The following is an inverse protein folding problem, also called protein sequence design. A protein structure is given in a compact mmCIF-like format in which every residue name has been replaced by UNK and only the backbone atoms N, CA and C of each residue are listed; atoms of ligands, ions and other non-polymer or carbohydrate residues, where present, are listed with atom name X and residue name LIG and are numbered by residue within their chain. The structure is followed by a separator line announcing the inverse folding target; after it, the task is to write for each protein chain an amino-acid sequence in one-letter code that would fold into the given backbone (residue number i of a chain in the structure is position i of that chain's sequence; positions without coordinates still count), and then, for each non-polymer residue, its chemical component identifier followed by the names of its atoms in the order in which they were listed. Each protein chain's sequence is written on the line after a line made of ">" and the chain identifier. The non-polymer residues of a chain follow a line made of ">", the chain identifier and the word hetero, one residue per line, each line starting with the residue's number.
data_IF_872993374601
#
_entry.id   IF_872993374601
#
_cell.length_a   1.000
_cell.length_b   1.000
_cell.length_c   1.000
_cell.angle_alpha   90.00
_cell.angle_beta   90.00
_cell.angle_gamma   90.00
#
_symmetry.space_group_name_H-M   'P 1'
#
loop_
_entity.id
_entity.type
_entity.pdbx_description
1 polymer ?
#
# COMPACT_ATOMS: atom_id res chain seq x y z
N UNK A 1 -55.88 2.24 -6.53
CA UNK A 1 -54.61 2.95 -7.41
C UNK A 1 -54.84 4.21 -7.05
N UNK A 2 -54.01 4.91 -6.64
CA UNK A 2 -53.53 6.06 -6.06
C UNK A 2 -51.65 6.41 -5.78
N UNK A 3 -51.34 7.22 -5.48
CA UNK A 3 -50.99 8.64 -6.44
C UNK A 3 -49.57 8.69 -7.60
N UNK A 4 -50.03 9.95 -8.15
CA UNK A 4 -49.27 11.07 -9.05
C UNK A 4 -47.76 11.13 -8.71
N UNK A 5 -46.42 11.05 -9.22
CA UNK A 5 -45.62 11.96 -8.53
C UNK A 5 -45.05 13.32 -8.99
N UNK A 6 -44.96 14.71 -8.31
CA UNK A 6 -44.80 15.41 -8.57
C UNK A 6 -43.82 15.93 -7.39
N UNK A 7 -42.06 15.74 -8.33
CA UNK A 7 -40.90 16.76 -7.80
C UNK A 7 -41.48 17.99 -7.61
N UNK A 8 -41.07 18.72 -6.72
CA UNK A 8 -41.58 20.63 -6.76
C UNK A 8 -40.69 21.10 -5.45
N UNK A 9 -39.25 20.85 -5.44
CA UNK A 9 -38.19 21.84 -5.00
C UNK A 9 -38.60 23.09 -5.74
N UNK A 10 -39.25 24.16 -4.60
CA UNK A 10 -39.59 25.11 -4.79
C UNK A 10 -38.83 26.24 -4.81
N UNK A 11 -37.62 26.71 -5.68
CA UNK A 11 -37.06 27.58 -5.62
C UNK A 11 -37.35 29.09 -6.17
N UNK A 12 -38.07 29.42 -5.00
CA UNK A 12 -38.55 30.96 -4.55
C UNK A 12 -37.43 31.88 -4.04
N UNK A 13 -36.28 32.17 -4.89
CA UNK A 13 -35.97 33.39 -5.47
C UNK A 13 -35.94 34.24 -6.84
N UNK A 14 -36.78 34.75 -6.85
CA UNK A 14 -37.06 35.51 -8.14
C UNK A 14 -37.91 37.11 -7.46
N UNK A 15 -37.21 37.64 -6.54
CA UNK A 15 -37.52 38.85 -6.48
C UNK A 15 -36.62 39.34 -6.14
N UNK A 16 -35.82 40.77 -7.05
CA UNK A 16 -35.18 41.55 -7.54
C UNK A 16 -33.32 41.00 -7.99
N UNK A 17 -33.60 40.19 -8.87
CA UNK A 17 -32.47 40.08 -9.91
C UNK A 17 -32.55 41.58 -11.00
N UNK A 18 -32.67 42.67 -10.37
CA UNK A 18 -31.90 43.59 -11.58
C UNK A 18 -30.94 44.40 -10.97
N UNK A 19 -29.66 44.38 -11.31
CA UNK A 19 -28.48 45.11 -11.70
C UNK A 19 -27.00 44.97 -10.75
N UNK A 20 -27.20 43.58 -9.96
CA UNK A 20 -26.19 42.96 -9.43
C UNK A 20 -25.68 41.39 -10.14
N UNK A 21 -25.67 41.22 -10.96
CA UNK A 21 -25.51 39.82 -11.62
C UNK A 21 -24.26 39.29 -11.27
N UNK A 22 -23.03 40.31 -11.18
CA UNK A 22 -21.64 40.02 -11.13
C UNK A 22 -21.47 38.87 -9.40
N UNK A 23 -21.58 39.40 -8.30
CA UNK A 23 -21.81 39.26 -7.29
C UNK A 23 -22.54 37.93 -6.75
N UNK A 24 -23.70 37.90 -7.33
CA UNK A 24 -24.49 36.44 -7.10
C UNK A 24 -23.68 35.31 -7.90
N UNK A 25 -23.05 35.52 -9.12
CA UNK A 25 -22.17 34.11 -9.74
C UNK A 25 -20.78 34.14 -9.12
N UNK A 26 -20.53 35.29 -8.53
CA UNK A 26 -18.84 35.15 -8.38
C UNK A 26 -19.21 34.03 -6.73
N UNK A 27 -20.50 34.77 -6.20
CA UNK A 27 -20.53 33.95 -4.52
C UNK A 27 -21.07 32.15 -4.84
N UNK A 28 -21.65 32.01 -5.71
CA UNK A 28 -21.87 30.49 -5.86
C UNK A 28 -21.08 30.00 -6.25
N UNK A 29 -20.24 30.68 -7.87
CA UNK A 29 -18.32 30.01 -8.46
C UNK A 29 -17.87 29.87 -6.74
N UNK A 30 -17.59 31.00 -6.26
CA UNK A 30 -16.45 30.59 -5.00
C UNK A 30 -17.32 29.82 -3.84
N UNK A 31 -18.17 29.51 -3.62
CA UNK A 31 -18.93 28.55 -2.69
C UNK A 31 -18.82 26.97 -3.23
N UNK A 32 -19.26 26.92 -4.49
CA UNK A 32 -18.41 25.93 -5.27
C UNK A 32 -17.10 25.81 -5.17
N UNK A 33 -16.40 26.31 -5.19
CA UNK A 33 -15.04 26.67 -5.72
C UNK A 33 -14.42 25.96 -4.00
N UNK A 34 -14.38 26.51 -3.06
CA UNK A 34 -14.18 26.59 -1.72
C UNK A 34 -14.74 25.22 -1.44
N UNK A 35 -16.34 24.74 -1.89
CA UNK A 35 -16.75 23.06 -1.27
C UNK A 35 -15.77 22.73 -2.02
N UNK A 36 -15.31 22.36 -3.61
CA UNK A 36 -14.72 21.55 -4.34
C UNK A 36 -13.23 20.87 -3.48
N UNK A 37 -12.77 22.08 -3.32
CA UNK A 37 -10.89 22.73 -1.98
C UNK A 37 -11.24 22.08 -1.25
N UNK A 38 -11.87 22.02 -0.16
CA UNK A 38 -12.25 21.62 1.13
C UNK A 38 -12.52 20.20 0.91
N UNK A 39 -13.63 19.53 0.27
CA UNK A 39 -14.02 17.99 -0.52
C UNK A 39 -12.43 17.60 -0.56
N UNK A 40 -11.35 18.10 -1.95
CA UNK A 40 -10.44 17.42 -2.27
C UNK A 40 -9.29 17.18 -1.65
N UNK A 41 -9.26 18.24 -0.24
CA UNK A 41 -8.12 17.93 1.10
C UNK A 41 -9.13 16.79 1.85
N UNK A 42 -9.93 16.58 1.97
CA UNK A 42 -11.28 15.51 2.95
C UNK A 42 -10.28 14.35 2.16
N UNK A 43 -10.93 13.88 0.84
CA UNK A 43 -10.45 13.31 -0.27
C UNK A 43 -9.07 12.57 -0.08
N UNK A 44 -8.36 13.93 -0.04
CA UNK A 44 -6.96 13.46 0.10
C UNK A 44 -6.16 12.90 1.21
N UNK A 45 -6.86 12.92 2.70
CA UNK A 45 -6.47 12.62 3.69
C UNK A 45 -6.97 11.47 3.83
N UNK A 46 -8.20 10.86 3.58
CA UNK A 46 -8.59 9.87 3.03
C UNK A 46 -7.89 8.54 2.07
N UNK A 47 -7.51 9.43 1.32
CA UNK A 47 -6.54 8.55 0.54
C UNK A 47 -4.99 8.22 0.97
N UNK A 48 -4.50 9.12 1.28
CA UNK A 48 -3.24 8.60 2.34
C UNK A 48 -3.54 7.70 3.92
N UNK A 49 -5.17 8.17 3.90
CA UNK A 49 -5.24 7.02 5.40
C UNK A 49 -5.40 5.73 4.72
N UNK A 50 -6.12 5.61 3.48
CA UNK A 50 -6.21 4.19 3.03
C UNK A 50 -4.65 3.29 2.67
N UNK A 51 -3.80 3.92 1.93
CA UNK A 51 -2.59 3.72 1.85
C UNK A 51 -1.74 3.57 3.03
N UNK A 52 -1.99 3.93 3.98
CA UNK A 52 -1.28 4.14 5.33
C UNK A 52 -1.75 2.48 5.68
N UNK A 53 -3.15 3.07 5.72
CA UNK A 53 -3.68 1.53 6.23
C UNK A 53 -3.55 -0.02 5.38
N UNK A 54 -3.30 0.24 4.19
CA UNK A 54 -2.81 -1.15 3.30
C UNK A 54 -1.64 -1.27 3.55
N UNK A 55 -0.44 -0.32 3.53
CA UNK A 55 0.71 -0.26 3.94
C UNK A 55 0.97 -1.57 5.45
N UNK A 56 0.08 -0.72 6.08
CA UNK A 56 0.04 -1.83 7.98
C UNK A 56 -0.58 -2.68 7.82
N UNK A 57 -1.29 -3.19 6.92
CA UNK A 57 -2.16 -4.45 6.35
C UNK A 57 -0.76 -5.28 5.69
N UNK A 58 -0.15 -4.67 4.91
CA UNK A 58 1.05 -5.63 4.60
C UNK A 58 2.14 -5.63 5.26
N UNK A 59 2.82 -4.95 6.04
CA UNK A 59 3.90 -5.01 6.87
C UNK A 59 3.16 -6.24 7.70
N UNK A 60 1.89 -6.70 8.55
CA UNK A 60 1.15 -7.82 9.35
C UNK A 60 1.00 -8.83 9.14
N UNK A 61 0.79 -9.18 7.69
CA UNK A 61 0.73 -10.44 6.54
C UNK A 61 1.90 -10.51 6.36
N UNK A 62 3.12 -9.90 6.11
CA UNK A 62 4.22 -10.26 6.11
C UNK A 62 5.11 -10.75 7.39
N UNK A 63 5.07 -10.14 8.69
CA UNK A 63 5.14 -10.28 9.94
C UNK A 63 4.45 -11.88 10.43
N UNK A 64 3.14 -11.94 10.01
CA UNK A 64 2.66 -13.56 10.66
C UNK A 64 3.16 -14.53 9.92
N UNK A 65 3.55 -14.40 8.66
CA UNK A 65 4.49 -15.21 7.91
C UNK A 65 5.47 -15.86 8.41
N UNK A 66 6.37 -14.71 8.93
CA UNK A 66 7.67 -14.60 9.48
C UNK A 66 7.32 -15.16 11.00
N UNK A 67 6.61 -15.24 11.24
CA UNK A 67 6.48 -15.54 12.85
C UNK A 67 6.16 -16.98 12.50
N UNK A 68 5.47 -17.58 12.09
CA UNK A 68 5.07 -18.63 11.37
C UNK A 68 6.12 -19.93 11.28
N UNK A 69 7.07 -19.34 9.86
CA UNK A 69 8.19 -19.83 9.85
C UNK A 69 9.36 -19.76 10.75
N UNK A 70 9.26 -18.92 11.90
CA UNK A 70 10.27 -19.09 12.84
C UNK A 70 9.54 -19.95 14.11
N UNK A 71 8.30 -19.57 14.33
CA UNK A 71 7.83 -20.89 15.44
C UNK A 71 7.85 -22.05 14.78
N UNK A 72 7.79 -22.46 13.44
CA UNK A 72 7.83 -23.63 12.93
C UNK A 72 9.31 -24.84 13.49
N UNK A 73 9.37 -25.75 14.17
CA UNK A 73 10.27 -26.15 14.89
C UNK A 73 11.23 -27.06 13.34
N UNK A 74 10.62 -27.61 12.45
CA UNK A 74 10.95 -28.58 11.47
C UNK A 74 11.26 -27.84 10.62
N UNK A 75 11.19 -26.30 10.15
CA UNK A 75 11.45 -25.17 9.51
C UNK A 75 12.84 -24.36 9.61
N UNK A 76 13.00 -24.51 11.28
CA UNK A 76 13.99 -24.42 11.87
C UNK A 76 15.18 -24.93 11.96
N UNK A 77 14.79 -26.76 12.17
CA UNK A 77 15.61 -27.54 12.27
C UNK A 77 16.77 -27.97 10.86
N UNK A 78 15.24 -27.80 9.62
CA UNK A 78 15.80 -28.14 7.89
C UNK A 78 16.56 -26.66 7.87
N UNK A 79 16.65 -25.93 8.22
CA UNK A 79 17.45 -24.66 7.66
C UNK A 79 19.15 -24.85 8.87
N UNK A 80 19.08 -25.27 9.59
CA UNK A 80 19.83 -25.71 10.73
C UNK A 80 20.86 -26.92 10.27
N UNK A 81 19.98 -28.03 10.06
CA UNK A 81 20.91 -29.37 8.83
C UNK A 81 21.87 -28.52 7.44
N UNK A 82 21.18 -27.71 6.97
CA UNK A 82 21.34 -27.32 6.00
C UNK A 82 23.03 -26.42 5.49
N UNK A 83 22.51 -25.48 6.71
CA UNK A 83 23.79 -24.52 7.14
C UNK A 83 24.74 -25.34 7.22
N UNK A 84 24.72 -26.78 8.35
CA UNK A 84 25.86 -27.30 8.76
C UNK A 84 26.23 -28.54 8.29
N UNK A 85 25.49 -28.72 7.21
CA UNK A 85 25.90 -29.40 5.73
C UNK A 85 26.93 -28.63 4.89
N UNK A 86 26.33 -27.46 5.11
CA UNK A 86 27.09 -26.72 3.94
C UNK A 86 28.35 -26.12 4.37
N UNK A 87 28.66 -25.97 5.81
CA UNK A 87 29.94 -25.72 6.32
C UNK A 87 30.73 -26.41 6.26
N UNK A 88 30.31 -27.95 6.44
CA UNK A 88 31.14 -29.10 6.60
C UNK A 88 31.68 -29.45 4.79
N UNK A 89 30.71 -29.14 3.93
CA UNK A 89 31.32 -28.72 2.56
C UNK A 89 32.47 -28.02 2.45
N UNK A 90 31.72 -26.34 2.89
CA UNK A 90 33.03 -25.73 2.44
C UNK A 90 34.33 -26.30 3.36
N UNK A 91 34.38 -26.62 4.64
CA UNK A 91 35.62 -26.67 5.13
C UNK A 91 36.60 -27.91 5.51
N UNK A 92 35.62 -28.58 5.43
CA UNK A 92 36.39 -30.26 6.00
C UNK A 92 36.14 -31.66 4.73
N UNK A 93 35.69 -30.80 3.94
CA UNK A 93 36.08 -32.10 2.98
C UNK A 93 36.49 -31.43 1.48
N UNK A 94 37.11 -32.15 0.71
CA UNK A 94 37.93 -31.80 -0.77
C UNK A 94 36.73 -31.32 -1.77
N UNK A 95 35.98 -33.34 -2.33
CA UNK A 95 35.59 -33.67 -3.26
C UNK A 95 34.26 -32.13 -3.26
N UNK A 96 33.56 -32.43 -2.71
CA UNK A 96 32.01 -31.55 -2.22
C UNK A 96 32.45 -29.92 -2.38
N UNK A 97 33.54 -29.50 -1.97
CA UNK A 97 33.89 -28.33 -1.51
C UNK A 97 33.84 -27.07 -2.42
N UNK A 98 32.73 -26.30 -2.69
CA UNK A 98 33.05 -24.90 -3.49
C UNK A 98 34.37 -24.44 -3.11
N UNK A 99 34.85 -24.02 -1.64
CA UNK A 99 36.22 -23.13 -1.68
C UNK A 99 37.53 -24.20 -2.21
N UNK A 100 37.53 -25.11 -1.58
CA UNK A 100 38.56 -26.31 -2.36
C UNK A 100 38.27 -26.20 -3.66
N UNK A 101 37.13 -25.88 -4.47
CA UNK A 101 37.37 -26.55 -6.03
C UNK A 101 37.13 -24.88 -6.65
N UNK A 102 37.19 -24.11 -6.11
CA UNK A 102 37.68 -22.42 -6.83
C UNK A 102 39.19 -22.18 -6.22
N UNK A 103 39.74 -22.51 -5.39
CA UNK A 103 41.24 -22.82 -5.16
C UNK A 103 42.08 -23.90 -6.14
N UNK A 104 41.57 -24.35 -6.37
CA UNK A 104 42.23 -26.05 -7.24
C UNK A 104 42.39 -25.30 -8.82
N UNK A 105 40.56 -24.83 -9.15
CA UNK A 105 40.66 -23.88 -10.03
C UNK A 105 41.10 -22.66 -10.35
N UNK A 106 41.56 -21.85 -9.33
CA UNK A 106 42.49 -20.89 -9.21
C UNK A 106 44.04 -21.28 -9.72
N UNK A 107 44.07 -22.21 -9.22
CA UNK A 107 45.64 -22.60 -9.31
C UNK A 107 46.26 -23.36 -10.70
N UNK A 108 45.43 -24.04 -11.04
CA UNK A 108 45.79 -24.63 -12.80
C UNK A 108 44.98 -23.85 -13.81
N UNK A 109 44.46 -22.93 -13.62
CA UNK A 109 44.63 -21.64 -14.51
C UNK A 109 45.37 -20.32 -14.87
N UNK A 110 46.42 -21.00 -13.86
CA UNK A 110 48.18 -20.03 -13.66
C UNK A 110 49.10 -20.53 -14.58
#
# INVERSE_FOLDING_TARGET
>A
MKKTPLLSLSLSFLLHAEDDGFYMSAGYQIGEAAQMVTNTGGIQKLSDNYESLNNLLTKYSNLNTLIQLSSDPSAINTARENLGASSVNLLDVKTNSPAYQAVLLALNAA
#
